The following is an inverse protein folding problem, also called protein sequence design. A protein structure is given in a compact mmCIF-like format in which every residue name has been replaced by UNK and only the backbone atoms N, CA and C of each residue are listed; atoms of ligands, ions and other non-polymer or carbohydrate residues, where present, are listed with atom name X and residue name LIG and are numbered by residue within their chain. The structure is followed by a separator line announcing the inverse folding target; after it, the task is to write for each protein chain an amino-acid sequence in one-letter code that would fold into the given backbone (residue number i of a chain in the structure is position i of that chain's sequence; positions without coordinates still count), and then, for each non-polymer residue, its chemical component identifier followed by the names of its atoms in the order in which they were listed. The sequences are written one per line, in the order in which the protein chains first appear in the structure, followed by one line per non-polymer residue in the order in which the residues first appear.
data_IF_012665095863
#
_entry.id   IF_012665095863
#
_cell.length_a   1.000
_cell.length_b   1.000
_cell.length_c   1.000
_cell.angle_alpha   90.00
_cell.angle_beta   90.00
_cell.angle_gamma   90.00
#
_symmetry.space_group_name_H-M   'P 1'
#
loop_
_entity.id
_entity.type
_entity.pdbx_description
1 polymer ?
#
# COMPACT_ATOMS: atom_id res chain seq x y z
N UNK A 1 -56.72 71.00 -2.18
CA UNK A 1 -56.42 71.12 -3.57
C UNK A 1 -55.06 70.78 -3.42
N UNK A 2 -54.47 69.72 -4.07
CA UNK A 2 -52.96 69.76 -3.86
C UNK A 2 -52.28 70.49 -5.62
N UNK A 3 -51.46 70.42 -4.50
CA UNK A 3 -50.72 71.23 -6.08
C UNK A 3 -48.97 70.57 -6.04
N UNK A 4 -48.62 69.69 -7.36
CA UNK A 4 -47.59 68.89 -7.53
C UNK A 4 -46.52 69.88 -7.97
N UNK A 5 -45.34 69.98 -7.39
CA UNK A 5 -44.00 70.96 -7.97
C UNK A 5 -43.14 69.16 -8.59
N UNK A 6 -43.16 69.82 -10.43
CA UNK A 6 -42.57 68.49 -11.25
C UNK A 6 -41.09 68.18 -10.75
N UNK A 7 -40.39 66.93 -10.17
CA UNK A 7 -39.33 66.66 -9.98
C UNK A 7 -38.73 66.31 -11.86
N UNK A 8 -37.54 67.12 -11.94
CA UNK A 8 -37.12 66.91 -13.65
C UNK A 8 -36.51 65.26 -14.02
N UNK A 9 -37.27 65.51 -14.76
CA UNK A 9 -36.59 63.75 -15.77
C UNK A 9 -35.48 63.35 -15.72
N UNK A 10 -34.59 62.34 -15.20
CA UNK A 10 -33.26 61.99 -15.61
C UNK A 10 -33.01 61.75 -16.90
N UNK A 11 -32.54 63.14 -17.34
CA UNK A 11 -31.84 62.89 -18.76
C UNK A 11 -30.72 61.84 -18.93
N UNK A 12 -30.69 61.35 -20.83
CA UNK A 12 -29.69 60.73 -21.46
C UNK A 12 -28.47 60.41 -20.39
N UNK A 13 -27.51 61.56 -20.04
CA UNK A 13 -26.66 62.04 -19.77
C UNK A 13 -25.84 61.05 -18.80
N UNK A 14 -27.16 61.00 -17.53
CA UNK A 14 -27.21 60.06 -16.58
C UNK A 14 -26.45 58.80 -16.91
N UNK A 15 -27.17 58.33 -18.04
CA UNK A 15 -27.32 56.80 -18.45
C UNK A 15 -25.88 56.24 -18.98
N UNK A 16 -25.12 57.44 -19.81
CA UNK A 16 -23.61 56.86 -20.49
C UNK A 16 -22.64 56.68 -19.36
N UNK A 17 -22.86 57.46 -18.80
CA UNK A 17 -21.69 57.88 -17.38
C UNK A 17 -21.87 56.28 -16.45
N UNK A 18 -23.20 56.12 -16.04
CA UNK A 18 -23.32 54.80 -15.58
C UNK A 18 -22.68 53.65 -16.30
N UNK A 19 -22.82 52.81 -17.61
CA UNK A 19 -22.65 52.48 -18.63
C UNK A 19 -20.98 52.28 -18.00
N UNK A 20 -20.16 52.93 -18.25
CA UNK A 20 -18.69 53.26 -18.32
C UNK A 20 -18.21 52.51 -17.01
N UNK A 21 -18.75 53.08 -15.57
CA UNK A 21 -18.67 52.74 -14.66
C UNK A 21 -18.75 51.23 -14.47
N UNK A 22 -20.25 51.03 -14.51
CA UNK A 22 -20.58 49.42 -14.54
C UNK A 22 -20.20 48.44 -15.66
N UNK A 23 -19.89 48.53 -16.43
CA UNK A 23 -18.81 48.20 -17.38
C UNK A 23 -17.89 47.46 -16.83
N UNK A 24 -16.84 48.86 -16.28
CA UNK A 24 -15.56 48.60 -15.17
C UNK A 24 -16.30 47.15 -14.23
N UNK A 25 -17.16 47.47 -13.41
CA UNK A 25 -17.53 46.55 -12.75
C UNK A 25 -17.62 45.30 -12.79
N UNK A 26 -18.67 44.94 -14.03
CA UNK A 26 -19.22 43.95 -14.46
C UNK A 26 -17.85 43.13 -14.94
N UNK A 27 -16.74 43.64 -15.26
CA UNK A 27 -15.61 42.56 -15.62
C UNK A 27 -15.15 42.19 -14.47
N UNK A 28 -14.83 43.33 -13.10
CA UNK A 28 -14.65 42.84 -11.90
C UNK A 28 -15.40 42.05 -11.29
N UNK A 29 -16.45 41.91 -11.59
CA UNK A 29 -17.63 41.16 -10.91
C UNK A 29 -17.40 39.50 -11.24
N UNK A 30 -17.13 39.87 -12.74
CA UNK A 30 -17.56 37.97 -13.27
C UNK A 30 -15.69 37.51 -13.51
N UNK A 31 -14.76 38.86 -13.11
CA UNK A 31 -13.24 38.13 -13.26
C UNK A 31 -13.18 37.87 -11.76
N UNK A 32 -14.21 38.11 -10.72
CA UNK A 32 -14.45 37.47 -9.46
C UNK A 32 -14.99 36.03 -9.07
N UNK A 33 -15.99 35.99 -9.61
CA UNK A 33 -16.56 34.57 -9.98
C UNK A 33 -15.87 33.72 -10.63
N UNK A 34 -14.90 34.19 -11.32
CA UNK A 34 -14.56 33.27 -12.31
C UNK A 34 -13.05 33.27 -11.50
N UNK A 35 -11.94 33.71 -10.99
CA UNK A 35 -11.00 33.69 -9.45
C UNK A 35 -11.90 32.48 -8.50
N UNK A 36 -12.76 32.88 -8.12
CA UNK A 36 -13.68 32.16 -7.17
C UNK A 36 -13.91 30.80 -7.64
N UNK A 37 -14.14 30.54 -8.94
CA UNK A 37 -14.38 28.95 -9.47
C UNK A 37 -13.17 28.81 -9.95
N UNK A 38 -12.16 29.06 -10.21
CA UNK A 38 -10.62 29.08 -10.19
C UNK A 38 -10.01 28.44 -8.48
N UNK A 39 -10.22 29.14 -7.92
CA UNK A 39 -9.94 28.78 -6.39
C UNK A 39 -10.46 27.85 -6.28
N UNK A 40 -11.90 27.76 -6.13
CA UNK A 40 -12.41 26.46 -5.83
C UNK A 40 -12.09 25.24 -6.14
N UNK A 41 -11.27 24.97 -7.52
CA UNK A 41 -11.33 23.85 -8.14
C UNK A 41 -9.77 23.56 -7.93
N UNK A 42 -8.55 24.27 -7.47
CA UNK A 42 -7.70 24.51 -7.15
C UNK A 42 -7.78 24.12 -5.17
N UNK A 43 -9.00 24.40 -5.00
CA UNK A 43 -8.76 23.73 -3.45
C UNK A 43 -9.65 21.86 -3.44
N UNK A 44 -10.23 22.00 -4.21
CA UNK A 44 -10.73 20.26 -4.67
C UNK A 44 -9.88 19.60 -5.29
N UNK A 45 -8.92 20.12 -6.20
CA UNK A 45 -7.76 19.00 -6.38
C UNK A 45 -6.62 19.13 -5.74
N UNK A 46 -6.40 19.93 -4.47
CA UNK A 46 -5.47 19.88 -3.21
C UNK A 46 -6.16 18.80 -2.46
N UNK A 47 -7.46 18.45 -2.05
CA UNK A 47 -8.40 18.20 -1.31
C UNK A 47 -8.14 16.95 -1.83
N UNK A 48 -8.51 16.34 -2.98
CA UNK A 48 -8.23 14.73 -3.64
C UNK A 48 -6.81 14.67 -3.44
N UNK A 49 -5.49 15.11 -3.68
CA UNK A 49 -4.50 14.94 -3.32
C UNK A 49 -3.74 14.47 -2.30
N UNK A 50 -4.56 15.38 -1.23
CA UNK A 50 -4.43 14.86 0.11
C UNK A 50 -5.05 13.87 0.65
N UNK A 51 -6.12 13.39 -0.09
CA UNK A 51 -7.02 12.23 0.22
C UNK A 51 -6.77 10.84 -0.16
N UNK A 52 -5.80 10.77 -1.73
CA UNK A 52 -5.15 9.96 -2.15
C UNK A 52 -3.72 9.80 -0.86
N UNK A 53 -2.98 10.80 -1.36
CA UNK A 53 -1.75 10.33 0.03
C UNK A 53 -2.58 9.70 1.09
N UNK A 54 -2.88 10.37 2.14
CA UNK A 54 -3.53 9.41 3.26
C UNK A 54 -4.04 7.90 3.23
N UNK A 55 -4.90 7.71 1.88
CA UNK A 55 -4.64 6.26 1.32
C UNK A 55 -3.78 5.14 1.39
N UNK A 56 -2.73 6.45 0.64
CA UNK A 56 -1.64 5.32 0.41
C UNK A 56 -0.72 4.77 1.69
N UNK A 57 -0.52 6.26 2.79
CA UNK A 57 -0.37 5.98 4.03
C UNK A 57 -0.23 5.34 5.21
N UNK A 58 -1.83 4.95 4.84
CA UNK A 58 -2.58 3.96 5.63
C UNK A 58 -2.01 2.34 5.04
N UNK A 59 -2.05 2.47 3.99
CA UNK A 59 -1.79 1.35 3.12
C UNK A 59 -0.26 0.32 3.51
N UNK A 60 0.85 1.38 3.53
CA UNK A 60 2.28 1.26 3.60
C UNK A 60 2.30 0.97 5.31
N UNK A 61 1.38 1.76 6.45
CA UNK A 61 1.38 1.46 7.68
C UNK A 61 0.90 0.17 7.92
N UNK A 62 -0.27 -0.24 7.14
CA UNK A 62 -0.79 -2.07 7.85
C UNK A 62 0.40 -2.79 6.72
N UNK A 63 1.23 -2.48 5.74
CA UNK A 63 1.86 -3.32 5.37
C UNK A 63 3.32 -3.33 6.16
N UNK A 64 3.51 -2.56 6.81
CA UNK A 64 4.90 -2.78 7.68
C UNK A 64 4.93 -3.02 8.87
N UNK A 65 3.36 -3.10 9.59
CA UNK A 65 2.74 -4.11 10.78
C UNK A 65 2.63 -5.25 10.81
N UNK A 66 2.28 -5.51 9.20
CA UNK A 66 2.38 -7.02 8.71
C UNK A 66 3.50 -7.80 8.34
N UNK A 67 4.30 -7.11 7.99
CA UNK A 67 6.04 -7.46 7.83
C UNK A 67 6.65 -7.61 9.47
N UNK A 68 6.22 -6.80 10.43
CA UNK A 68 7.05 -7.22 11.62
C UNK A 68 6.29 -8.15 12.46
N UNK A 69 5.15 -8.48 12.03
CA UNK A 69 4.22 -10.10 12.53
C UNK A 69 4.80 -11.11 12.32
N UNK A 70 5.22 -11.22 10.75
CA UNK A 70 6.05 -12.13 10.03
C UNK A 70 7.07 -12.29 10.67
N UNK A 71 7.87 -11.46 10.83
CA UNK A 71 9.38 -11.53 11.08
C UNK A 71 9.49 -11.74 12.39
N UNK A 72 8.35 -11.26 13.45
CA UNK A 72 8.39 -11.76 14.92
C UNK A 72 8.29 -13.67 15.18
N UNK A 73 7.31 -13.46 14.08
CA UNK A 73 6.76 -15.44 14.15
C UNK A 73 8.00 -15.73 13.96
N UNK A 74 9.03 -15.58 12.79
CA UNK A 74 10.14 -16.10 11.80
C UNK A 74 11.34 -16.32 13.16
N UNK A 75 11.32 -15.09 14.20
CA UNK A 75 12.44 -15.24 15.20
C UNK A 75 11.99 -16.19 15.79
N UNK A 76 10.76 -16.32 16.58
CA UNK A 76 10.13 -17.12 17.60
C UNK A 76 10.28 -18.77 17.54
N UNK A 77 10.00 -19.27 16.19
CA UNK A 77 10.36 -20.70 15.55
C UNK A 77 12.14 -20.60 15.15
N UNK A 78 12.57 -19.64 15.49
CA UNK A 78 14.30 -20.04 15.34
C UNK A 78 14.74 -20.31 16.62
N UNK A 79 13.99 -19.52 17.70
CA UNK A 79 14.32 -19.78 19.10
C UNK A 79 13.85 -20.86 20.03
N UNK A 80 13.00 -21.55 19.40
CA UNK A 80 12.50 -23.09 19.84
C UNK A 80 13.22 -23.98 18.94
N UNK A 81 13.84 -23.71 18.07
CA UNK A 81 14.77 -24.85 18.13
C UNK A 81 15.71 -25.41 18.79
N UNK A 82 15.13 -27.26 19.56
CA UNK A 82 15.86 -27.53 21.00
C UNK A 82 17.60 -27.38 20.55
N UNK A 83 18.02 -26.96 21.54
CA UNK A 83 19.78 -27.65 21.57
C UNK A 83 20.46 -28.54 21.50
N UNK A 84 20.91 -28.60 20.05
CA UNK A 84 21.21 -29.93 19.79
C UNK A 84 22.15 -30.41 21.14
N UNK A 85 20.71 -31.79 21.35
CA UNK A 85 22.00 -32.61 22.54
C UNK A 85 23.71 -32.63 22.54
N UNK A 86 24.97 -32.58 23.32
CA UNK A 86 26.14 -32.63 23.34
C UNK A 86 26.19 -34.19 22.29
N UNK A 87 26.45 -33.94 21.10
CA UNK A 87 26.15 -34.90 19.93
C UNK A 87 27.72 -35.88 20.41
N UNK A 88 27.02 -36.89 21.36
CA UNK A 88 27.80 -37.71 21.31
C UNK A 88 27.89 -38.70 20.31
N UNK A 89 29.45 -38.75 19.77
CA UNK A 89 30.22 -39.15 18.00
C UNK A 89 29.24 -39.99 17.83
N UNK A 90 28.40 -39.49 16.81
CA UNK A 90 27.19 -40.00 16.17
C UNK A 90 27.88 -40.63 14.72
N UNK A 91 29.33 -40.84 14.77
CA UNK A 91 29.97 -41.57 13.73
C UNK A 91 29.59 -43.13 13.20
N UNK A 92 29.44 -43.76 14.30
CA UNK A 92 29.40 -45.11 14.09
C UNK A 92 28.36 -46.25 14.31
N UNK A 93 26.97 -45.45 14.96
CA UNK A 93 25.89 -46.32 15.03
C UNK A 93 24.80 -46.24 13.51
N UNK A 94 25.43 -45.30 13.19
CA UNK A 94 24.03 -44.81 11.88
C UNK A 94 25.04 -45.68 10.68
N UNK A 95 25.69 -45.76 10.40
CA UNK A 95 25.74 -46.49 8.97
C UNK A 95 25.05 -47.69 9.15
N UNK A 96 25.13 -48.46 10.30
CA UNK A 96 24.43 -49.88 10.53
C UNK A 96 22.82 -49.42 10.93
N UNK A 97 22.57 -48.63 11.28
CA UNK A 97 21.15 -48.60 11.40
C UNK A 97 20.76 -47.93 10.00
N UNK A 98 21.64 -47.49 9.01
CA UNK A 98 21.06 -46.65 7.57
C UNK A 98 21.13 -48.08 6.56
N UNK A 99 22.00 -49.13 6.93
CA UNK A 99 22.17 -50.39 6.17
C UNK A 99 20.39 -51.38 6.40
N UNK A 100 20.40 -51.16 7.79
CA UNK A 100 18.93 -51.91 8.21
C UNK A 100 17.63 -50.90 7.63
N UNK A 101 17.55 -50.21 7.52
CA UNK A 101 17.05 -49.09 7.06
C UNK A 101 16.65 -49.63 5.29
N UNK A 102 17.61 -49.72 4.32
CA UNK A 102 17.66 -49.69 3.30
C UNK A 102 16.94 -51.30 3.30
N UNK A 103 17.73 -52.01 4.09
CA UNK A 103 17.07 -53.56 3.78
C UNK A 103 15.91 -53.49 4.22
N UNK A 104 14.97 -53.18 5.14
CA UNK A 104 13.72 -53.17 5.24
C UNK A 104 12.64 -52.77 3.69
N UNK A 105 12.87 -51.46 3.60
CA UNK A 105 12.90 -50.98 2.15
C UNK A 105 12.78 -52.19 0.93
N UNK A 106 13.81 -53.03 0.88
CA UNK A 106 14.24 -53.62 -0.26
C UNK A 106 12.90 -55.32 0.25
N UNK A 107 13.23 -55.43 1.24
CA UNK A 107 11.72 -56.37 2.06
C UNK A 107 10.34 -56.17 1.54
N UNK A 108 10.25 -54.51 1.44
CA UNK A 108 8.76 -53.90 1.57
C UNK A 108 9.21 -53.84 0.06
N UNK A 109 9.80 -54.20 -0.89
CA UNK A 109 9.55 -54.04 -2.21
C UNK A 109 9.54 -52.61 -2.78
N UNK A 110 10.16 -52.01 -1.99
CA UNK A 110 10.65 -50.30 -2.40
C UNK A 110 11.16 -49.89 -3.00
N UNK A 111 12.39 -50.57 -2.79
CA UNK A 111 14.10 -50.60 -3.67
C UNK A 111 14.11 -51.84 -4.12
N UNK A 112 14.52 -51.84 -5.63
CA UNK A 112 15.02 -52.60 -6.38
C UNK A 112 16.05 -53.11 -6.04
N UNK A 113 16.94 -54.34 -5.96
CA UNK A 113 18.27 -55.17 -5.68
C UNK A 113 19.59 -53.99 -6.25
N UNK A 114 19.72 -53.60 -7.12
CA UNK A 114 20.37 -52.71 -8.02
C UNK A 114 20.04 -51.50 -7.38
N UNK A 115 19.29 -50.90 -6.90
CA UNK A 115 19.22 -49.92 -5.89
C UNK A 115 19.69 -49.83 -4.85
N UNK A 116 19.52 -51.46 -4.13
CA UNK A 116 19.71 -51.33 -2.97
C UNK A 116 21.65 -51.80 -2.34
N UNK A 117 22.16 -52.15 -3.73
CA UNK A 117 23.81 -52.70 -3.60
C UNK A 117 24.28 -50.68 -4.21
N UNK A 118 23.89 -50.05 -4.82
CA UNK A 118 24.33 -48.79 -4.86
C UNK A 118 24.35 -47.54 -3.80
N UNK A 119 23.21 -48.02 -2.79
CA UNK A 119 22.93 -47.42 -1.56
C UNK A 119 23.90 -47.75 -0.94
N UNK A 120 24.31 -49.24 -0.34
CA UNK A 120 25.25 -50.00 0.31
C UNK A 120 26.81 -49.67 -0.23
N UNK A 121 26.98 -49.53 -1.10
CA UNK A 121 27.93 -49.05 -1.74
C UNK A 121 28.41 -47.66 -1.26
N UNK A 122 27.72 -46.62 -1.45
CA UNK A 122 28.10 -45.53 -1.36
C UNK A 122 28.05 -45.67 0.33
N UNK A 123 27.54 -45.48 0.99
CA UNK A 123 27.48 -46.10 2.69
C UNK A 123 28.29 -46.62 3.61
N UNK A 124 29.24 -47.74 2.41
CA UNK A 124 31.05 -48.54 2.90
C UNK A 124 31.65 -47.87 2.10
N UNK A 125 31.86 -47.00 0.79
CA UNK A 125 32.61 -46.33 0.06
C UNK A 125 33.70 -45.05 0.33
#
# INVERSE_FOLDING_TARGET
MPVFRRVGRPGLVGLAARTAVVAGTASAVSGSMARSQQARAQQEAQAHAFEAQQQQAQMDAAAAAAAQQLAAQQAAAAAAAPAPPPQAAAGGVDIVAELQKLGQLKEAGLLSDDEFSAAKAKLLG
#
